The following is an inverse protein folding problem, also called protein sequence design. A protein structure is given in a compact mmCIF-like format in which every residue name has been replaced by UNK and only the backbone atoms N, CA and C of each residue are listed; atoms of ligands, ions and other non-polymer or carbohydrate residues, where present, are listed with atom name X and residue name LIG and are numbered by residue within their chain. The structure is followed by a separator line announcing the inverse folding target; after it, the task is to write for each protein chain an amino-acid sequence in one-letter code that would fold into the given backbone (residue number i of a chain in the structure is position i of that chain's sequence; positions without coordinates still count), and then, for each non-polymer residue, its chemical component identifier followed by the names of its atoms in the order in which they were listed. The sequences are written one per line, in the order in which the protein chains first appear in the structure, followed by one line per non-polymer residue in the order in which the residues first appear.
data_IF_246555139820
#
_entry.id   IF_246555139820
#
_cell.length_a   1.000
_cell.length_b   1.000
_cell.length_c   1.000
_cell.angle_alpha   90.00
_cell.angle_beta   90.00
_cell.angle_gamma   90.00
#
_symmetry.space_group_name_H-M   'P 1'
#
loop_
_entity.id
_entity.type
_entity.pdbx_description
1 polymer ?
#
# COMPACT_ATOMS: atom_id res chain seq x y z
N UNK A 1 1.34 0.99 -15.54
CA UNK A 1 1.02 0.65 -14.30
C UNK A 1 1.68 1.41 -13.46
N UNK A 2 1.60 1.78 -12.37
CA UNK A 2 2.47 2.80 -11.71
C UNK A 2 3.51 2.07 -10.32
N UNK A 3 4.52 2.47 -10.27
CA UNK A 3 5.64 2.02 -9.76
C UNK A 3 5.59 3.02 -7.95
N UNK A 4 5.88 2.59 -7.32
CA UNK A 4 5.47 3.15 -6.20
C UNK A 4 6.86 2.89 -4.75
N UNK A 5 7.54 3.68 -4.26
CA UNK A 5 8.62 4.00 -3.43
C UNK A 5 8.13 4.02 -1.99
N UNK A 6 8.42 2.87 -0.91
CA UNK A 6 7.77 3.73 0.29
C UNK A 6 8.92 4.75 0.72
N UNK A 7 8.04 6.21 1.68
CA UNK A 7 8.74 6.83 1.86
C UNK A 7 8.82 7.18 3.61
N UNK A 8 8.13 6.11 4.19
CA UNK A 8 7.97 6.17 5.32
C UNK A 8 8.58 5.18 6.00
N UNK A 9 8.85 5.35 7.41
CA UNK A 9 9.97 3.93 8.04
C UNK A 9 9.28 2.91 8.02
N UNK A 10 7.94 2.33 7.80
CA UNK A 10 7.52 1.23 7.47
C UNK A 10 6.03 1.19 6.94
N UNK A 11 5.66 -0.05 6.47
CA UNK A 11 4.09 0.12 5.84
C UNK A 11 3.84 -1.00 5.69
N UNK A 12 2.48 -1.51 6.42
CA UNK A 12 1.91 -2.60 6.74
C UNK A 12 1.50 -2.95 5.48
N UNK A 13 1.30 -4.51 5.31
CA UNK A 13 0.74 -4.83 3.83
C UNK A 13 -1.16 -5.63 4.44
N UNK A 14 -2.14 -5.05 4.45
CA UNK A 14 -3.19 -5.75 4.61
C UNK A 14 -4.04 -6.47 3.17
N UNK A 15 -4.83 -6.91 3.90
CA UNK A 15 -5.14 -7.82 2.74
C UNK A 15 -6.91 -7.42 2.62
N UNK A 16 -6.44 -5.82 2.40
CA UNK A 16 -8.11 -5.10 2.26
C UNK A 16 -7.90 -3.74 2.91
N UNK A 17 -8.27 -2.67 1.97
CA UNK A 17 -8.35 -1.36 1.98
C UNK A 17 -9.10 -0.73 3.44
N UNK A 18 -8.37 -1.41 4.66
CA UNK A 18 -8.86 -0.51 5.87
C UNK A 18 -7.77 -1.44 7.05
N UNK A 19 -7.41 -0.80 8.00
CA UNK A 19 -6.48 -1.29 9.22
C UNK A 19 -7.44 -2.48 9.68
N UNK A 20 -8.68 -2.34 9.62
CA UNK A 20 -9.07 -3.86 10.15
C UNK A 20 -9.13 -4.85 9.27
N UNK A 21 -8.09 -4.99 8.65
CA UNK A 21 -8.18 -6.14 7.34
C UNK A 21 -6.79 -6.26 8.18
N UNK A 22 -6.42 -7.60 8.28
CA UNK A 22 -5.43 -8.64 8.56
C UNK A 22 -4.03 -8.37 7.88
N UNK A 23 -2.89 -7.63 9.00
CA UNK A 23 -1.62 -7.57 8.42
C UNK A 23 -0.95 -8.38 7.60
N UNK A 24 -0.48 -8.80 6.44
CA UNK A 24 0.44 -10.65 6.28
C UNK A 24 1.69 -9.84 5.64
N UNK A 25 1.99 -8.51 6.14
CA UNK A 25 3.44 -8.60 6.04
C UNK A 25 3.95 -6.50 6.00
N UNK A 26 5.13 -6.06 5.47
CA UNK A 26 5.48 -5.09 5.86
C UNK A 26 6.40 -4.50 4.66
N UNK A 27 6.72 -3.13 4.60
CA UNK A 27 7.66 -2.99 3.66
C UNK A 27 8.54 -1.99 4.39
N UNK A 28 9.64 -1.44 4.14
CA UNK A 28 10.86 -0.83 4.95
C UNK A 28 10.66 0.17 4.12
N UNK A 29 11.37 1.96 4.46
CA UNK A 29 11.76 2.71 3.56
C UNK A 29 12.54 2.66 2.67
N UNK A 30 12.28 2.57 1.25
CA UNK A 30 13.25 2.58 0.19
C UNK A 30 12.44 1.72 -0.75
N UNK A 31 11.54 0.12 -0.29
CA UNK A 31 11.49 -0.68 -0.94
C UNK A 31 9.82 0.24 -2.11
N UNK A 32 10.53 -0.93 -2.85
CA UNK A 32 9.45 -0.33 -4.57
C UNK A 32 8.27 -1.85 -4.27
N UNK A 33 7.47 -1.01 -4.80
CA UNK A 33 5.85 -1.43 -5.59
C UNK A 33 6.01 -1.33 -7.01
N UNK A 34 6.09 -2.81 -8.26
CA UNK A 34 6.73 -2.52 -9.09
C UNK A 34 5.29 -2.77 -9.96
N UNK A 35 3.99 -2.59 -9.44
CA UNK A 35 2.92 -2.91 -10.13
C UNK A 35 1.35 -2.64 -9.71
N UNK A 36 1.65 -1.41 -8.49
CA UNK A 36 1.07 -0.33 -8.17
C UNK A 36 -0.45 -0.39 -8.96
N UNK A 37 -1.73 0.07 -8.71
CA UNK A 37 -2.86 0.86 -9.09
C UNK A 37 -2.74 2.30 -8.69
N UNK A 38 -3.79 2.63 -9.22
CA UNK A 38 -3.89 4.00 -9.01
C UNK A 38 -4.67 4.20 -7.51
N UNK A 39 -4.06 5.35 -6.77
CA UNK A 39 -4.42 5.59 -5.26
C UNK A 39 -6.09 5.99 -5.36
N UNK A 40 -6.58 5.26 -4.55
CA UNK A 40 -7.98 5.32 -4.36
C UNK A 40 -8.00 5.09 -2.57
N UNK A 41 -9.63 5.73 -2.69
CA UNK A 41 -10.56 6.01 -1.04
C UNK A 41 -10.53 4.51 -0.52
N UNK A 42 -10.28 4.00 0.69
CA UNK A 42 -10.57 2.88 1.42
C UNK A 42 -11.92 3.31 1.60
N UNK A 43 -12.13 1.99 2.33
CA UNK A 43 -12.85 1.73 3.80
C UNK A 43 -12.96 2.64 5.00
N UNK A 44 -11.67 3.11 4.97
CA UNK A 44 -11.35 3.81 6.52
C UNK A 44 -11.50 5.34 6.51
N UNK A 45 -11.63 5.75 4.98
CA UNK A 45 -11.28 6.90 4.28
C UNK A 45 -10.07 7.51 4.11
N UNK A 46 -8.79 6.52 4.16
CA UNK A 46 -7.52 6.73 3.96
C UNK A 46 -7.32 6.07 2.83
N UNK A 47 -6.27 6.89 2.11
CA UNK A 47 -6.17 6.61 0.54
C UNK A 47 -5.11 5.47 0.42
N UNK A 48 -5.72 4.28 -0.46
CA UNK A 48 -4.87 2.93 -0.43
C UNK A 48 -4.26 2.60 -2.01
N UNK A 49 -3.35 2.10 -1.82
CA UNK A 49 -3.24 1.75 -3.65
C UNK A 49 -2.91 0.02 -3.10
N UNK A 50 -3.68 -0.73 -4.23
CA UNK A 50 -3.89 -2.39 -4.51
C UNK A 50 -2.98 -2.55 -5.00
N UNK A 51 -2.62 -3.84 -5.22
CA UNK A 51 -1.34 -4.19 -6.18
C UNK A 51 -1.69 -6.04 -5.84
N UNK A 52 -0.76 -6.83 -6.90
CA UNK A 52 -1.28 -8.09 -7.17
C UNK A 52 0.41 -8.89 -6.14
N UNK A 53 0.60 -9.58 -4.82
CA UNK A 53 1.21 -9.96 -4.39
C UNK A 53 2.06 -11.09 -5.57
N UNK A 54 3.25 -10.92 -5.64
CA UNK A 54 4.35 -11.88 -6.21
C UNK A 54 3.97 -13.34 -6.35
N UNK A 55 4.12 -13.97 -5.09
CA UNK A 55 3.90 -15.21 -5.35
C UNK A 55 2.63 -16.03 -5.10
N UNK A 56 1.77 -15.38 -4.66
CA UNK A 56 0.19 -15.91 -4.61
C UNK A 56 -0.42 -15.70 -5.00
N UNK A 57 -0.09 -14.47 -6.19
CA UNK A 57 -0.98 -13.69 -6.70
C UNK A 57 -2.80 -13.16 -6.31
N UNK A 58 -2.72 -12.60 -4.83
CA UNK A 58 -3.67 -12.11 -4.33
C UNK A 58 -4.00 -10.61 -3.86
N UNK A 59 -4.29 -10.25 -4.00
CA UNK A 59 -3.97 -8.80 -4.17
C UNK A 59 -4.05 -8.46 -2.63
N UNK A 60 -3.02 -7.44 -2.79
CA UNK A 60 -3.00 -6.73 -1.76
C UNK A 60 -3.12 -5.58 -1.30
N UNK A 61 -3.01 -4.50 -0.40
CA UNK A 61 -3.15 -3.68 -0.06
C UNK A 61 -2.60 -2.68 0.94
N UNK A 62 -2.12 -1.48 0.25
CA UNK A 62 -0.95 -0.65 1.25
C UNK A 62 -1.60 0.91 1.07
N UNK A 63 -1.20 1.48 2.84
CA UNK A 63 -2.02 3.33 2.95
C UNK A 63 -1.11 3.91 1.65
N UNK A 64 -1.83 4.48 0.83
CA UNK A 64 -0.79 5.80 0.80
C UNK A 64 -0.33 6.61 1.22
N UNK A 65 -1.58 7.44 1.86
CA UNK A 65 -2.10 8.38 2.87
C UNK A 65 -2.74 8.54 3.77
N UNK A 66 -2.88 9.00 4.75
CA UNK A 66 -4.09 9.02 6.16
C UNK A 66 -4.36 10.55 6.16
N UNK A 67 -4.08 11.43 4.83
CA UNK A 67 -4.61 12.42 5.09
C UNK A 67 -3.77 13.75 5.91
N UNK A 68 -2.50 13.10 6.95
CA UNK A 68 -1.72 13.89 7.36
C UNK A 68 -0.16 13.46 6.87
N UNK A 69 -0.05 12.05 6.91
CA UNK A 69 0.86 11.76 6.23
C UNK A 69 0.74 10.77 5.11
N UNK A 70 2.19 11.38 4.15
CA UNK A 70 1.96 10.25 2.94
C UNK A 70 3.00 9.16 3.19
N UNK A 71 2.50 8.05 2.88
CA UNK A 71 3.75 6.90 2.99
C UNK A 71 4.35 6.14 1.78
N UNK A 72 4.00 6.53 0.36
CA UNK A 72 3.95 6.27 -0.61
C UNK A 72 4.03 7.21 -1.95
N UNK A 73 5.20 7.53 -2.83
CA UNK A 73 5.50 8.55 -3.79
C UNK A 73 5.55 7.54 -5.06
N UNK A 74 4.76 8.11 -6.09
CA UNK A 74 4.87 7.59 -7.77
C UNK A 74 6.23 7.90 -7.94
N UNK A 75 6.91 6.95 -8.71
CA UNK A 75 8.49 7.27 -9.36
C UNK A 75 8.74 6.65 -10.58
#
# INVERSE_FOLDING_TARGET
MVRYQIIYDFLRIRTGPSTRYQCVGEYQRGDIINSGGSPFRGEDGRTWVSYTGGQTGATRYVCYSDGSTQYLQSI
#
